data_IF_614833201246
#
_entry.id   IF_614833201246
#
_cell.length_a   1.000
_cell.length_b   1.000
_cell.length_c   1.000
_cell.angle_alpha   90.00
_cell.angle_beta   90.00
_cell.angle_gamma   90.00
#
_symmetry.space_group_name_H-M   'P 1'
#
loop_
_entity.id
_entity.type
_entity.pdbx_description
1 polymer ?
#
# COMPACT_ATOMS: atom_id res chain seq x y z
N UNK A 1 6.05 -3.29 -10.09
CA UNK A 1 7.03 -4.73 -9.52
C UNK A 1 6.55 -5.30 -8.13
N UNK A 2 5.60 -5.22 -7.69
CA UNK A 2 5.02 -6.02 -5.98
C UNK A 2 3.87 -6.08 -6.18
N UNK A 3 2.65 -7.19 -6.93
CA UNK A 3 1.62 -6.84 -7.12
C UNK A 3 0.95 -7.63 -5.35
N UNK A 4 1.35 -7.85 -4.39
CA UNK A 4 1.40 -8.18 -2.86
C UNK A 4 2.06 -7.41 -2.49
N UNK A 5 2.57 -6.30 -1.95
CA UNK A 5 3.37 -5.74 -1.10
C UNK A 5 3.73 -6.29 0.20
N UNK A 6 5.05 -6.23 1.26
CA UNK A 6 4.55 -6.09 2.41
C UNK A 6 4.50 -5.08 2.66
N UNK A 7 4.59 -4.81 4.13
CA UNK A 7 4.58 -3.69 4.74
C UNK A 7 5.78 -2.72 4.95
N UNK A 8 6.96 -3.58 4.85
CA UNK A 8 8.53 -2.86 5.09
C UNK A 8 8.18 -2.55 3.55
N UNK A 9 8.34 -2.99 2.61
CA UNK A 9 8.02 -2.40 1.21
C UNK A 9 7.19 -1.23 1.08
N UNK A 10 5.78 -1.14 1.58
CA UNK A 10 5.06 -0.38 2.03
C UNK A 10 6.03 1.45 2.24
N UNK A 11 6.69 0.91 3.63
CA UNK A 11 7.20 2.12 4.43
C UNK A 11 8.16 2.73 3.53
N UNK A 12 9.34 1.99 3.09
CA UNK A 12 10.29 1.60 2.06
C UNK A 12 9.60 2.99 0.81
N UNK A 13 8.56 2.60 0.29
CA UNK A 13 7.93 3.54 -0.89
C UNK A 13 7.94 4.95 -0.51
N UNK A 14 7.27 4.86 0.73
CA UNK A 14 6.68 5.77 1.33
C UNK A 14 7.49 6.86 2.45
N UNK A 15 8.82 6.62 2.10
CA UNK A 15 9.48 7.37 3.07
C UNK A 15 9.98 8.59 2.58
N UNK A 16 9.77 8.94 1.57
CA UNK A 16 9.82 10.44 1.14
C UNK A 16 8.24 11.09 0.99
N UNK A 17 6.85 10.52 1.55
CA UNK A 17 6.20 11.60 1.50
C UNK A 17 5.90 11.78 2.83
N UNK A 18 5.69 12.50 3.88
CA UNK A 18 5.72 13.15 4.98
C UNK A 18 3.90 13.15 5.26
N UNK A 19 3.58 12.93 6.23
CA UNK A 19 2.52 12.73 6.69
C UNK A 19 2.32 13.21 8.00
N UNK A 20 1.95 14.70 8.61
CA UNK A 20 1.78 15.59 9.80
C UNK A 20 0.20 14.89 10.50
N UNK A 21 -0.45 14.44 9.93
CA UNK A 21 -1.64 13.63 10.85
C UNK A 21 -1.65 11.91 11.54
N UNK A 22 -0.19 11.80 10.92
CA UNK A 22 0.46 10.24 11.84
C UNK A 22 -0.35 9.10 11.28
N UNK A 23 -1.15 9.13 9.65
CA UNK A 23 -1.93 8.16 9.23
C UNK A 23 -1.34 7.01 8.78
N UNK A 24 0.12 6.84 8.78
CA UNK A 24 0.73 5.82 8.13
C UNK A 24 0.23 4.36 8.25
N UNK A 25 -0.48 4.33 9.39
CA UNK A 25 -1.06 2.51 9.80
C UNK A 25 -2.38 2.65 8.50
N UNK A 26 -3.20 3.26 8.43
CA UNK A 26 -4.24 3.49 7.37
C UNK A 26 -3.72 3.87 5.70
N UNK A 27 -2.49 4.74 5.39
CA UNK A 27 -2.45 4.58 4.23
C UNK A 27 -1.55 2.97 3.89
N UNK A 28 -1.12 2.32 4.76
CA UNK A 28 -0.83 1.13 4.49
C UNK A 28 -1.80 -0.52 3.97
N UNK A 29 -3.04 0.21 5.22
CA UNK A 29 -3.90 -0.42 4.63
C UNK A 29 -4.51 -0.66 3.37
N UNK A 30 -4.81 0.73 3.41
CA UNK A 30 -5.25 1.72 1.66
C UNK A 30 -4.66 0.57 0.73
N UNK A 31 -3.01 0.46 0.86
CA UNK A 31 -2.00 0.05 -0.28
C UNK A 31 -2.38 -0.98 -0.30
N UNK A 32 -2.72 -2.09 0.62
CA UNK A 32 -2.76 -3.48 0.80
C UNK A 32 -4.36 -3.81 0.21
N UNK A 33 -5.00 -3.07 0.49
CA UNK A 33 -6.60 -3.47 -0.34
C UNK A 33 -6.63 -2.60 -1.56
N UNK A 34 -6.09 -1.57 -2.05
CA UNK A 34 -5.60 -1.48 -3.60
C UNK A 34 -5.47 -2.23 -4.12
N UNK A 35 -3.83 -3.33 -4.03
CA UNK A 35 -3.18 -4.10 -4.32
C UNK A 35 -4.56 -5.47 -4.15
N UNK A 36 -5.21 -6.11 -3.27
CA UNK A 36 -6.08 -7.19 -3.68
C UNK A 36 -7.38 -6.80 -4.78
N UNK A 37 -7.52 -5.47 -4.84
CA UNK A 37 -8.74 -4.96 -5.90
C UNK A 37 -7.87 -4.79 -7.38
N UNK A 38 -6.96 -5.00 -7.51
CA UNK A 38 -6.44 -4.90 -8.75
C UNK A 38 -6.24 -6.10 -9.28
N UNK A 39 -5.67 -7.41 -8.08
CA UNK A 39 -5.81 -8.74 -8.51
C UNK A 39 -6.93 -9.34 -8.75
N UNK A 40 -7.87 -8.89 -7.68
CA UNK A 40 -9.41 -9.61 -8.27
C UNK A 40 -9.66 -8.87 -9.71
N UNK A 41 -9.60 -7.64 -9.85
CA UNK A 41 -10.27 -6.90 -11.01
C UNK A 41 -9.37 -7.94 -12.75
N UNK A 42 -8.23 -8.28 -12.62
CA UNK A 42 -7.63 -9.11 -13.24
C UNK A 42 -7.85 -10.50 -13.43
N UNK A 43 -8.97 -10.78 -12.47
CA UNK A 43 -9.03 -12.13 -12.41
C UNK A 43 -10.95 -12.49 -13.16
N UNK A 44 -11.17 -10.94 -13.69
CA UNK A 44 -12.34 -10.64 -14.60
C UNK A 44 -12.40 -10.87 -15.74
#
# INVERSE_FOLDING_TARGET
>A
EHPAPTDQQIDTAMAGNVCRCGTYPRIRKAVHLAAKLIATEALV
#
